data_IF_915161808381
#
_entry.id   IF_915161808381
#
_cell.length_a   1.000
_cell.length_b   1.000
_cell.length_c   1.000
_cell.angle_alpha   90.00
_cell.angle_beta   90.00
_cell.angle_gamma   90.00
#
_symmetry.space_group_name_H-M   'P 1'
#
loop_
_entity.id
_entity.type
_entity.pdbx_description
1 polymer ?
#
# COMPACT_ATOMS: atom_id res chain seq x y z
N UNK A 1 -9.48 -18.50 -42.41
CA UNK A 1 -8.25 -19.11 -41.72
C UNK A 1 -7.98 -17.75 -40.48
N UNK A 2 -8.46 -18.67 -39.01
CA UNK A 2 -8.00 -17.69 -37.82
C UNK A 2 -8.73 -16.46 -37.16
N UNK A 3 -9.66 -16.61 -36.77
CA UNK A 3 -9.63 -17.46 -35.10
C UNK A 3 -9.05 -16.47 -34.15
N UNK A 4 -9.70 -16.10 -33.09
CA UNK A 4 -9.58 -16.06 -31.33
C UNK A 4 -8.95 -14.62 -31.60
N UNK A 5 -10.34 -13.70 -30.65
CA UNK A 5 -10.52 -14.20 -29.14
C UNK A 5 -9.58 -13.91 -28.32
N UNK A 6 -9.07 -13.37 -27.31
CA UNK A 6 -8.64 -13.54 -26.15
C UNK A 6 -8.76 -12.05 -24.89
N UNK A 7 -10.32 -12.36 -24.53
CA UNK A 7 -10.17 -11.46 -23.69
C UNK A 7 -8.88 -11.75 -22.71
N UNK A 8 -8.50 -10.69 -21.97
CA UNK A 8 -7.38 -10.09 -20.92
C UNK A 8 -7.73 -10.24 -19.98
N UNK A 9 -8.61 -11.13 -19.43
CA UNK A 9 -8.78 -11.16 -17.92
C UNK A 9 -8.11 -11.07 -17.25
N UNK A 10 -7.28 -10.35 -16.69
CA UNK A 10 -6.52 -9.74 -15.80
C UNK A 10 -6.74 -11.03 -14.43
N UNK A 11 -5.82 -12.08 -14.71
CA UNK A 11 -5.33 -13.10 -13.19
C UNK A 11 -4.74 -12.10 -12.11
N UNK A 12 -5.43 -12.26 -11.64
CA UNK A 12 -4.81 -11.57 -9.99
C UNK A 12 -3.59 -12.64 -10.38
N UNK A 13 -2.21 -11.90 -10.66
CA UNK A 13 -0.64 -12.61 -10.29
C UNK A 13 -0.34 -11.88 -9.09
N UNK A 14 0.47 -12.83 -8.45
CA UNK A 14 0.80 -12.93 -7.34
C UNK A 14 1.89 -11.84 -7.16
N UNK A 15 2.33 -10.98 -6.25
CA UNK A 15 3.35 -10.17 -5.88
C UNK A 15 4.27 -10.85 -6.18
N UNK A 16 5.37 -10.28 -7.09
CA UNK A 16 6.83 -10.42 -7.01
C UNK A 16 7.38 -10.90 -5.56
N UNK A 17 7.67 -11.97 -5.30
CA UNK A 17 8.54 -12.39 -3.60
C UNK A 17 9.03 -11.67 -3.11
N UNK A 18 9.93 -11.00 -3.62
CA UNK A 18 10.84 -9.85 -3.16
C UNK A 18 9.75 -8.52 -2.59
N UNK A 19 9.35 -8.28 -3.41
CA UNK A 19 7.69 -6.87 -2.91
C UNK A 19 7.32 -7.40 -1.99
N UNK A 20 6.56 -8.21 -2.42
CA UNK A 20 4.94 -9.00 -1.02
C UNK A 20 7.12 -9.04 0.37
N UNK A 21 7.79 -9.90 0.32
CA UNK A 21 8.88 -9.26 1.84
C UNK A 21 8.75 -7.97 2.26
N UNK A 22 8.68 -7.13 1.59
CA UNK A 22 9.07 -5.67 1.71
C UNK A 22 7.70 -5.07 2.66
N UNK A 23 6.24 -5.52 2.15
CA UNK A 23 4.86 -5.46 2.33
C UNK A 23 4.40 -5.72 4.06
N UNK A 24 4.35 -5.29 5.23
CA UNK A 24 4.10 -5.77 5.91
C UNK A 24 2.39 -6.71 5.86
N UNK A 25 3.05 -7.88 6.62
CA UNK A 25 2.16 -9.04 6.21
C UNK A 25 0.90 -8.69 7.17
N UNK A 26 -0.77 -9.13 7.46
CA UNK A 26 -1.56 -9.26 8.06
C UNK A 26 -1.36 -9.11 9.63
N UNK A 27 -0.89 -10.19 9.62
CA UNK A 27 -0.44 -10.35 11.47
C UNK A 27 0.54 -9.18 11.88
N UNK A 28 1.35 -8.88 10.83
CA UNK A 28 2.19 -7.89 11.50
C UNK A 28 1.55 -6.30 11.81
N UNK A 29 0.63 -6.26 10.83
CA UNK A 29 -0.36 -4.79 10.89
C UNK A 29 -0.94 -5.08 12.22
N UNK A 30 -1.76 -6.38 12.11
CA UNK A 30 -2.99 -6.79 13.16
C UNK A 30 -2.11 -6.34 15.01
N UNK A 31 -1.38 -7.07 14.95
CA UNK A 31 -0.48 -6.74 15.87
C UNK A 31 0.63 -5.74 16.07
N UNK A 32 0.93 -4.52 15.18
CA UNK A 32 1.09 -3.28 15.24
C UNK A 32 0.04 -2.10 16.20
N UNK A 33 -1.09 -2.90 15.70
CA UNK A 33 -2.52 -2.06 16.28
C UNK A 33 -2.64 -2.98 17.94
N UNK A 34 -2.86 -4.02 18.30
CA UNK A 34 -3.40 -4.55 18.97
C UNK A 34 -1.76 -4.82 20.45
N UNK A 35 -0.54 -4.08 20.13
CA UNK A 35 0.30 -4.14 21.13
C UNK A 35 -0.15 -3.28 21.69
N UNK A 36 -0.55 -1.96 21.22
CA UNK A 36 -1.43 -0.85 22.19
C UNK A 36 -2.69 -0.44 22.81
N UNK A 37 -3.56 -1.58 22.27
CA UNK A 37 -4.81 -2.04 22.42
C UNK A 37 -5.12 -3.03 23.20
N UNK A 38 -4.61 -4.34 22.90
CA UNK A 38 -4.69 -5.19 24.47
C UNK A 38 -3.87 -5.96 23.66
N UNK A 39 -2.74 -6.07 24.43
CA UNK A 39 -1.28 -6.65 24.31
C UNK A 39 -1.73 -8.32 23.88
N UNK A 40 -2.48 -8.55 24.74
CA UNK A 40 -3.18 -10.43 25.96
C UNK A 40 -3.26 -10.97 23.97
N UNK A 41 -3.76 -10.05 23.38
CA UNK A 41 -4.47 -10.63 21.82
C UNK A 41 -3.57 -10.48 20.87
N UNK A 42 -2.04 -10.39 21.25
CA UNK A 42 -1.26 -10.78 19.87
C UNK A 42 -1.18 -11.64 19.76
N UNK A 43 -0.68 -12.12 18.42
CA UNK A 43 -0.76 -13.43 17.57
C UNK A 43 -0.18 -14.17 18.68
N UNK A 44 1.18 -13.92 18.45
CA UNK A 44 2.23 -15.12 19.80
C UNK A 44 1.33 -15.23 21.20
N UNK A 45 0.64 -14.55 21.80
CA UNK A 45 -0.30 -14.74 23.16
C UNK A 45 -1.54 -15.73 22.96
N UNK A 46 -1.69 -15.68 21.51
CA UNK A 46 -3.41 -16.56 21.23
C UNK A 46 -3.50 -18.12 21.26
N UNK A 47 -2.29 -19.01 21.18
CA UNK A 47 -2.43 -20.02 21.46
C UNK A 47 -2.06 -20.44 23.05
N UNK A 48 -1.65 -19.34 24.17
CA UNK A 48 -1.62 -19.43 25.25
C UNK A 48 -2.67 -19.59 26.31
N UNK A 49 -3.55 -18.77 25.16
CA UNK A 49 -4.92 -18.08 26.08
C UNK A 49 -5.66 -19.03 26.98
N UNK A 50 -5.57 -20.26 26.22
CA UNK A 50 -6.43 -21.22 26.71
C UNK A 50 -6.32 -22.06 28.36
N UNK A 51 -4.97 -21.97 28.38
CA UNK A 51 -4.46 -22.71 29.30
C UNK A 51 -4.22 -21.38 30.11
N UNK A 52 -3.87 -20.44 29.88
CA UNK A 52 -4.14 -19.06 30.96
C UNK A 52 -5.32 -19.03 31.84
N UNK A 53 -6.74 -18.99 31.42
CA UNK A 53 -7.57 -18.92 31.66
C UNK A 53 -8.56 -20.43 31.71
N UNK A 54 -7.75 -21.53 31.81
CA UNK A 54 -8.20 -22.81 32.64
C UNK A 54 -8.60 -22.44 33.84
N UNK A 55 -10.19 -23.17 34.23
CA UNK A 55 -10.85 -22.81 35.21
C UNK A 55 -11.43 -21.40 35.91
N UNK A 56 -11.17 -20.49 34.46
CA UNK A 56 -11.82 -19.37 34.60
C UNK A 56 -13.97 -19.49 35.63
N UNK A 57 -13.85 -18.58 36.12
CA UNK A 57 -15.70 -18.27 36.17
C UNK A 57 -16.20 -18.08 35.06
N UNK A 58 -17.83 -18.14 35.35
CA UNK A 58 -18.68 -17.31 34.01
C UNK A 58 -18.16 -16.00 33.78
N UNK A 59 -18.28 -15.55 35.22
CA UNK A 59 -18.65 -13.83 35.75
C UNK A 59 -17.03 -13.27 35.33
N UNK A 60 -16.08 -13.99 35.62
CA UNK A 60 -14.57 -13.65 35.22
C UNK A 60 -14.44 -13.66 33.21
N UNK A 61 -15.04 -14.60 32.86
CA UNK A 61 -14.95 -15.05 31.14
C UNK A 61 -15.59 -14.20 30.87
N UNK A 62 -16.94 -13.54 31.13
CA UNK A 62 -17.78 -12.45 30.99
C UNK A 62 -16.96 -11.33 31.46
N UNK A 63 -16.22 -10.94 32.27
CA UNK A 63 -15.89 -9.72 32.12
C UNK A 63 -14.86 -9.34 31.00
N UNK A 64 -13.97 -10.36 30.51
CA UNK A 64 -12.90 -10.57 29.51
C UNK A 64 -13.27 -10.79 28.33
N UNK A 65 -14.65 -11.16 28.07
CA UNK A 65 -14.70 -11.18 26.71
C UNK A 65 -15.49 -9.48 26.46
N UNK A 66 -15.95 -8.88 27.12
CA UNK A 66 -16.34 -7.63 27.22
C UNK A 66 -15.35 -6.46 26.96
N UNK A 67 -14.08 -7.09 27.88
CA UNK A 67 -12.60 -6.19 27.63
C UNK A 67 -12.21 -6.30 25.88
N UNK A 68 -12.38 -7.50 25.83
CA UNK A 68 -11.92 -7.76 24.11
C UNK A 68 -12.64 -7.40 23.39
N UNK A 69 -14.19 -7.63 23.56
CA UNK A 69 -15.23 -6.69 22.59
C UNK A 69 -14.47 -5.21 22.76
N UNK A 70 -14.14 -4.82 23.33
CA UNK A 70 -13.51 -3.28 23.25
C UNK A 70 -12.89 -2.93 22.78
N UNK A 71 -11.45 -4.17 22.85
CA UNK A 71 -10.30 -4.24 21.97
C UNK A 71 -10.02 -4.12 20.55
N UNK A 72 -11.46 -5.08 19.71
CA UNK A 72 -11.77 -5.40 18.81
C UNK A 72 -12.69 -4.03 17.88
N UNK A 73 -13.24 -3.36 18.48
CA UNK A 73 -13.70 -2.23 18.39
C UNK A 73 -12.82 -0.88 18.22
N UNK A 74 -12.24 -1.03 19.19
CA UNK A 74 -10.59 -0.33 18.92
C UNK A 74 -9.99 -0.10 18.32
N UNK A 75 -9.43 -1.73 17.87
CA UNK A 75 -8.72 -2.07 16.30
C UNK A 75 -9.35 -1.73 15.43
N UNK A 76 -10.64 -1.91 14.93
CA UNK A 76 -11.21 -1.74 13.66
C UNK A 76 -11.66 -0.17 13.79
N UNK A 77 -11.50 0.57 14.63
CA UNK A 77 -11.36 2.54 14.91
C UNK A 77 -9.98 2.58 13.97
N UNK A 78 -9.04 2.00 14.64
CA UNK A 78 -7.62 2.37 14.14
C UNK A 78 -6.90 1.70 13.07
N UNK A 79 -7.65 0.68 12.13
CA UNK A 79 -7.14 0.26 11.19
C UNK A 79 -7.93 0.97 10.51
N UNK A 80 -9.31 1.20 10.37
CA UNK A 80 -9.74 2.24 9.29
C UNK A 80 -9.26 3.20 9.12
N UNK A 81 -9.01 4.01 10.05
CA UNK A 81 -8.11 5.15 9.90
C UNK A 81 -6.62 5.31 9.25
N UNK A 82 -5.89 3.80 9.58
CA UNK A 82 -5.02 3.78 8.82
C UNK A 82 -5.07 3.35 7.10
N UNK A 83 -5.50 2.59 7.09
CA UNK A 83 -5.59 2.41 5.90
C UNK A 83 -6.49 3.30 4.52
N UNK A 84 -7.09 4.52 5.40
CA UNK A 84 -7.72 5.44 4.75
C UNK A 84 -6.62 6.38 4.28
N UNK A 85 -5.64 6.62 5.16
CA UNK A 85 -4.90 7.52 5.21
C UNK A 85 -3.61 6.90 4.53
N UNK A 86 -3.46 5.49 4.60
CA UNK A 86 -2.14 5.17 3.56
C UNK A 86 -2.74 4.97 2.23
N UNK A 87 -4.21 4.56 1.88
CA UNK A 87 -4.73 5.08 0.36
C UNK A 87 -4.91 6.42 -0.08
N UNK A 88 -4.81 7.40 1.04
CA UNK A 88 -4.45 9.09 0.20
C UNK A 88 -3.27 9.39 -0.21
N UNK A 89 -1.99 8.79 1.09
CA UNK A 89 -1.17 8.58 0.55
C UNK A 89 -0.59 8.12 -0.50
N UNK A 90 -0.88 7.05 -1.25
CA UNK A 90 -0.52 6.16 -2.28
C UNK A 90 -0.94 6.95 -3.01
N UNK A 91 -2.20 7.93 -3.28
CA UNK A 91 -2.66 8.61 -4.57
C UNK A 91 -2.33 9.67 -4.74
N UNK A 92 -1.48 10.12 -3.42
CA UNK A 92 -0.60 11.39 -3.59
C UNK A 92 0.77 11.11 -4.46
N UNK A 93 1.39 9.92 -4.10
CA UNK A 93 2.82 9.76 -4.27
C UNK A 93 2.54 9.34 -5.43
N UNK A 94 1.52 8.44 -6.43
CA UNK A 94 0.89 8.25 -7.43
C UNK A 94 1.15 9.33 -8.67
N UNK A 95 0.19 10.65 -8.10
CA UNK A 95 0.34 12.04 -8.52
C UNK A 95 1.53 12.41 -8.84
N UNK A 96 2.63 12.65 -7.96
CA UNK A 96 3.53 13.35 -7.67
C UNK A 96 4.50 12.85 -9.09
N UNK A 97 4.64 11.37 -9.12
CA UNK A 97 5.50 10.75 -10.07
C UNK A 97 4.99 10.46 -11.28
N UNK A 98 3.65 11.16 -11.47
CA UNK A 98 3.32 11.21 -13.11
C UNK A 98 3.80 12.71 -13.42
N UNK A 99 3.57 13.51 -12.67
CA UNK A 99 4.22 15.03 -12.87
C UNK A 99 5.35 14.61 -13.04
N UNK A 100 6.45 14.37 -12.20
CA UNK A 100 7.76 14.09 -12.26
C UNK A 100 8.27 13.80 -13.78
N UNK A 101 7.61 12.78 -14.07
CA UNK A 101 7.94 12.05 -15.08
C UNK A 101 7.59 13.03 -16.31
N UNK A 102 6.08 13.48 -16.46
CA UNK A 102 5.57 14.66 -17.40
C UNK A 102 7.03 16.09 -17.63
N UNK A 103 6.87 17.07 -16.47
CA UNK A 103 8.12 17.44 -16.21
C UNK A 103 9.56 17.17 -17.01
N UNK A 104 9.48 15.83 -16.85
CA UNK A 104 11.41 15.46 -17.31
C UNK A 104 11.63 15.11 -18.51
N UNK A 105 10.28 14.41 -19.25
CA UNK A 105 9.96 14.75 -20.97
C UNK A 105 9.78 15.95 -21.36
N UNK A 106 9.00 16.82 -21.23
CA UNK A 106 8.95 18.05 -21.60
C UNK A 106 9.94 18.99 -21.47
N UNK A 107 10.84 18.47 -20.37
CA UNK A 107 12.58 19.29 -20.95
C UNK A 107 13.33 18.68 -21.60
N UNK A 108 13.39 17.29 -21.96
CA UNK A 108 13.65 16.92 -22.81
C UNK A 108 13.57 17.18 -24.37
N UNK A 109 11.95 17.36 -24.40
CA UNK A 109 11.28 17.75 -25.78
C UNK A 109 11.61 18.97 -25.97
N UNK A 110 11.62 20.10 -25.08
CA UNK A 110 12.34 21.42 -25.07
C UNK A 110 13.79 21.40 -25.46
N UNK A 111 14.34 21.00 -24.74
CA UNK A 111 15.93 20.75 -25.42
C UNK A 111 16.40 20.18 -26.84
N UNK A 112 15.50 18.97 -27.37
CA UNK A 112 15.44 18.49 -28.53
C UNK A 112 15.12 19.66 -29.42
N UNK A 113 13.69 20.42 -29.02
CA UNK A 113 13.05 21.53 -29.70
C UNK A 113 14.46 22.32 -30.15
N UNK A 114 15.14 22.89 -28.84
CA UNK A 114 16.45 23.82 -29.68
C UNK A 114 17.74 23.84 -30.48
N UNK A 115 17.72 22.48 -30.05
CA UNK A 115 18.82 21.86 -30.26
C UNK A 115 18.64 21.99 -32.33
N UNK A 116 17.36 21.16 -32.67
CA UNK A 116 16.81 21.71 -33.82
C UNK A 116 16.79 22.66 -34.72
N UNK A 117 16.28 23.84 -33.78
CA UNK A 117 16.56 25.50 -34.35
C UNK A 117 17.46 26.00 -34.40
N UNK A 118 18.49 25.20 -32.97
CA UNK A 118 20.26 26.08 -33.53
C UNK A 118 20.77 25.00 -35.04
N UNK A 119 19.84 23.96 -35.40
CA UNK A 119 20.72 23.78 -36.36
C UNK A 119 20.49 24.21 -37.78
N UNK A 120 19.01 24.59 -37.46
CA UNK A 120 18.16 25.21 -38.89
C UNK A 120 19.27 26.48 -39.18
N UNK A 121 19.34 27.40 -37.81
CA UNK A 121 19.96 28.26 -37.84
C UNK A 121 20.94 28.67 -38.77
N UNK A 122 22.21 27.83 -38.05
CA UNK A 122 23.62 27.32 -39.20
C UNK A 122 23.29 26.87 -40.34
N UNK A 123 22.34 25.85 -40.81
CA UNK A 123 22.30 25.91 -42.17
C UNK A 123 21.86 27.12 -43.22
N UNK A 124 21.59 28.18 -42.86
CA UNK A 124 21.07 29.29 -43.49
C UNK A 124 22.44 29.80 -44.14
N UNK A 125 22.27 29.77 -45.61
CA UNK A 125 23.07 30.11 -46.31
C UNK A 125 23.29 31.83 -46.17
N UNK A 126 24.39 32.56 -45.98
CA UNK A 126 24.99 33.90 -45.97
C UNK A 126 24.42 34.10 -47.39
N UNK A 127 23.19 35.78 -47.23
CA UNK A 127 23.03 36.23 -48.68
C UNK A 127 24.26 36.96 -49.10
N UNK A 128 24.30 36.85 -50.45
CA UNK A 128 25.47 37.09 -51.24
C UNK A 128 25.02 38.58 -51.36
#
# INVERSE_FOLDING_TARGET
MSTDDTAAGGSAQALDPELEALIPSGSEIYDSFMAFIEPELLSVNLPSLAEKYKGESEEERKTRMERYRKAFAAYDRAYEKWITGLRDAVKQKRSEAYRAAEEKENKEQTSALQDLEAQFETAKPSPK
#
